data_IF_899380204692
#
_entry.id   IF_899380204692
#
_cell.length_a   1.000
_cell.length_b   1.000
_cell.length_c   1.000
_cell.angle_alpha   90.00
_cell.angle_beta   90.00
_cell.angle_gamma   90.00
#
_symmetry.space_group_name_H-M   'P 1'
#
loop_
_entity.id
_entity.type
_entity.pdbx_description
1 polymer ?
#
# COMPACT_ATOMS: atom_id res chain seq x y z
N UNK A 1 18.68 14.28 -6.66
CA UNK A 1 17.48 13.27 -6.97
C UNK A 1 17.62 12.02 -6.97
N UNK A 2 16.79 10.68 -6.49
CA UNK A 2 16.58 9.40 -5.66
C UNK A 2 15.51 8.86 -6.86
N UNK A 3 16.07 7.94 -7.62
CA UNK A 3 15.09 7.41 -8.57
C UNK A 3 14.49 6.07 -7.75
N UNK A 4 13.59 5.55 -7.73
CA UNK A 4 12.77 4.42 -7.24
C UNK A 4 12.30 3.70 -8.34
N UNK A 5 11.99 2.45 -8.23
CA UNK A 5 11.37 1.57 -8.95
C UNK A 5 10.28 0.45 -8.52
N UNK A 6 9.04 0.60 -8.93
CA UNK A 6 8.26 -0.56 -8.30
C UNK A 6 8.50 -1.87 -8.72
N UNK A 7 8.58 -2.78 -7.64
CA UNK A 7 8.86 -3.71 -8.08
C UNK A 7 7.77 -4.92 -8.75
N UNK A 8 6.15 -4.43 -9.07
CA UNK A 8 5.32 -5.66 -9.25
C UNK A 8 6.04 -5.13 -11.20
N UNK A 9 6.42 -3.95 -11.76
CA UNK A 9 6.50 -4.02 -13.20
C UNK A 9 7.50 -4.66 -13.64
N UNK A 10 8.29 -5.48 -12.48
CA UNK A 10 9.61 -6.72 -12.99
C UNK A 10 8.86 -8.02 -12.44
N UNK A 11 8.45 -8.45 -11.32
CA UNK A 11 7.35 -9.08 -11.49
C UNK A 11 7.47 -9.93 -9.58
N UNK A 12 7.18 -10.86 -9.70
CA UNK A 12 7.00 -11.58 -8.25
C UNK A 12 7.97 -11.93 -7.49
N UNK A 13 9.37 -12.20 -8.36
CA UNK A 13 10.60 -12.81 -7.45
C UNK A 13 11.44 -11.23 -7.07
N UNK A 14 11.20 -10.86 -5.96
CA UNK A 14 11.71 -10.12 -5.23
C UNK A 14 13.25 -9.64 -5.07
N UNK A 15 13.97 -11.24 -5.71
CA UNK A 15 15.54 -11.09 -6.20
C UNK A 15 15.33 -10.46 -7.13
N UNK A 16 15.10 -10.93 -7.61
CA UNK A 16 14.96 -10.36 -9.73
C UNK A 16 14.85 -8.49 -9.20
N UNK A 17 13.83 -8.24 -8.84
CA UNK A 17 13.26 -6.89 -8.68
C UNK A 17 14.34 -5.91 -8.18
N UNK A 18 15.36 -6.61 -6.95
CA UNK A 18 16.16 -5.97 -6.48
C UNK A 18 17.47 -5.87 -7.35
N UNK A 19 17.72 -6.97 -8.11
CA UNK A 19 18.93 -6.57 -9.36
C UNK A 19 18.58 -5.57 -10.05
N UNK A 20 17.66 -5.48 -10.84
CA UNK A 20 16.93 -4.83 -12.10
C UNK A 20 17.48 -3.77 -11.27
N UNK A 21 16.56 -3.03 -9.94
CA UNK A 21 16.59 -2.09 -9.64
C UNK A 21 17.72 -1.49 -9.23
N UNK A 22 19.26 -2.14 -8.67
CA UNK A 22 20.37 -1.87 -8.25
C UNK A 22 21.10 -1.81 -10.01
N UNK A 23 20.91 -2.63 -11.01
CA UNK A 23 21.24 -2.50 -12.25
C UNK A 23 21.00 -1.05 -12.97
N UNK A 24 19.77 -0.44 -12.93
CA UNK A 24 19.11 0.50 -13.33
C UNK A 24 19.76 1.36 -12.96
N UNK A 25 19.96 1.67 -11.51
CA UNK A 25 20.51 2.57 -10.51
C UNK A 25 19.96 3.47 -9.92
N UNK A 26 18.94 2.43 -9.75
CA UNK A 26 17.93 3.52 -8.58
C UNK A 26 18.42 2.71 -7.31
N UNK A 27 17.93 3.44 -6.35
CA UNK A 27 18.44 3.85 -5.18
C UNK A 27 17.22 3.38 -4.19
N UNK A 28 16.35 3.11 -4.70
CA UNK A 28 15.32 2.86 -3.83
C UNK A 28 14.23 1.74 -4.71
N UNK A 29 13.30 1.65 -3.81
CA UNK A 29 11.77 0.69 -4.54
C UNK A 29 10.80 0.62 -3.71
N UNK A 30 9.57 0.83 -5.06
CA UNK A 30 8.54 0.61 -4.20
C UNK A 30 7.42 -0.83 -4.15
N UNK A 31 6.88 -1.27 -2.77
CA UNK A 31 6.54 -2.37 -3.27
C UNK A 31 5.23 -2.81 -3.20
N UNK A 32 4.82 -3.47 -4.06
CA UNK A 32 3.12 -4.02 -4.07
C UNK A 32 2.86 -4.96 -3.18
N UNK A 33 2.68 -4.98 -2.17
CA UNK A 33 2.92 -6.36 -1.15
C UNK A 33 1.73 -7.69 -1.59
N UNK A 34 1.31 -7.45 -2.85
CA UNK A 34 0.22 -8.32 -3.39
C UNK A 34 1.30 -9.37 -4.05
N UNK A 35 2.45 -8.99 -4.58
CA UNK A 35 3.40 -9.93 -5.23
C UNK A 35 4.35 -10.90 -4.11
N UNK A 36 4.18 -10.69 -3.42
CA UNK A 36 4.94 -11.26 -1.64
C UNK A 36 4.11 -12.22 -1.12
N UNK A 37 2.94 -11.41 -0.97
CA UNK A 37 2.13 -12.14 0.00
C UNK A 37 0.77 -11.63 0.02
N UNK A 38 -1.03 -12.55 0.35
CA UNK A 38 -1.92 -12.07 0.02
C UNK A 38 -2.36 -11.15 1.04
N UNK A 39 -2.10 -11.38 2.65
CA UNK A 39 -2.21 -10.34 3.28
C UNK A 39 -1.01 -10.12 4.44
N UNK A 40 -1.07 -8.75 4.45
CA UNK A 40 0.49 -8.57 5.78
C UNK A 40 0.46 -9.22 6.74
N UNK A 41 -0.48 -9.93 7.47
CA UNK A 41 -0.73 -10.41 8.36
C UNK A 41 0.08 -11.59 8.64
N UNK A 42 0.17 -12.40 7.35
CA UNK A 42 0.49 -13.62 7.41
C UNK A 42 1.88 -14.04 7.14
N UNK A 43 2.32 -12.58 6.61
CA UNK A 43 4.15 -12.64 7.04
C UNK A 43 4.70 -12.34 8.47
N UNK A 44 5.47 -14.05 8.81
CA UNK A 44 6.02 -13.41 10.22
C UNK A 44 7.07 -12.67 10.38
N UNK A 45 7.40 -11.90 11.36
CA UNK A 45 8.52 -11.36 11.48
C UNK A 45 10.16 -11.63 10.62
N UNK A 46 10.39 -13.34 11.14
CA UNK A 46 11.36 -13.21 9.89
C UNK A 46 11.05 -13.39 8.36
N UNK A 47 9.99 -13.51 8.21
CA UNK A 47 9.39 -13.20 6.75
C UNK A 47 9.79 -11.81 6.30
N UNK A 48 9.20 -10.99 6.95
CA UNK A 48 9.60 -9.17 6.63
C UNK A 48 10.99 -8.56 6.34
N UNK A 49 11.84 -9.72 7.88
CA UNK A 49 13.34 -8.64 7.58
C UNK A 49 14.21 -9.58 6.90
N UNK A 50 13.80 -10.82 6.19
CA UNK A 50 14.20 -11.47 4.69
C UNK A 50 13.64 -10.68 3.37
N UNK A 51 12.09 -10.36 3.23
CA UNK A 51 12.24 -9.72 2.22
C UNK A 51 12.87 -7.89 2.65
N UNK A 52 12.95 -7.58 3.71
CA UNK A 52 13.93 -6.03 3.92
C UNK A 52 15.09 -6.15 3.43
N UNK A 53 15.99 -7.27 3.66
CA UNK A 53 17.35 -8.05 3.76
C UNK A 53 17.38 -8.09 2.09
N UNK A 54 16.71 -8.18 1.21
CA UNK A 54 16.64 -8.41 -0.24
C UNK A 54 16.88 -7.54 -1.00
N UNK A 55 16.68 -6.14 -0.84
CA UNK A 55 17.04 -4.75 -0.85
C UNK A 55 17.78 -4.20 -0.29
N UNK A 56 17.75 -4.23 1.25
CA UNK A 56 19.02 -3.39 1.97
C UNK A 56 20.31 -3.60 1.36
N UNK A 57 20.46 -5.71 1.47
CA UNK A 57 21.88 -5.82 0.73
C UNK A 57 22.61 -5.15 -0.60
N UNK A 58 21.35 -5.17 -1.52
CA UNK A 58 22.15 -4.11 -2.61
C UNK A 58 21.87 -2.32 -2.51
N UNK A 59 21.87 -2.11 -1.30
CA UNK A 59 21.79 -0.91 -1.04
C UNK A 59 20.57 0.09 -1.60
N UNK A 60 19.69 -1.02 -1.50
CA UNK A 60 17.97 -0.25 -1.79
C UNK A 60 17.22 0.50 -0.48
N UNK A 61 16.66 1.20 -0.82
CA UNK A 61 15.36 1.67 0.54
C UNK A 61 14.49 1.19 -0.37
N UNK A 62 13.53 0.85 0.79
CA UNK A 62 12.01 0.53 0.20
C UNK A 62 11.45 1.73 0.75
N UNK A 63 11.21 2.97 -0.82
CA UNK A 63 10.83 3.89 -0.51
C UNK A 63 9.15 3.81 0.14
N UNK A 64 8.51 2.70 -0.64
CA UNK A 64 6.70 3.16 0.07
C UNK A 64 6.15 1.56 -0.40
N UNK A 65 5.30 1.48 0.30
CA UNK A 65 3.96 0.36 -0.02
C UNK A 65 3.04 1.13 -0.64
N UNK A 66 2.40 0.14 -1.84
CA UNK A 66 1.46 0.96 -2.57
C UNK A 66 0.78 -0.39 -3.41
N UNK A 67 -0.47 -0.05 -3.89
CA UNK A 67 -1.25 -1.40 -4.20
C UNK A 67 -2.05 -2.17 -3.15
N UNK A 68 -2.18 -1.43 -2.33
CA UNK A 68 -2.69 -1.59 -0.93
C UNK A 68 -4.00 -2.46 -0.55
N UNK A 69 -4.98 -2.30 -1.61
CA UNK A 69 -5.85 -2.98 -1.77
C UNK A 69 -6.31 -4.07 -2.65
N UNK A 70 -5.21 -4.25 -3.48
CA UNK A 70 -5.03 -5.31 -5.00
C UNK A 70 -5.33 -6.67 -4.07
N UNK A 71 -4.85 -7.16 -2.86
CA UNK A 71 -5.00 -7.94 -2.07
C UNK A 71 -5.32 -8.02 -0.60
N UNK A 72 -5.96 -8.44 -0.02
CA UNK A 72 -7.00 -9.65 -0.26
C UNK A 72 -7.93 -9.22 -1.53
N UNK A 73 -8.88 -10.14 -1.99
CA UNK A 73 -9.90 -9.74 -2.93
C UNK A 73 -11.08 -9.24 -2.34
N UNK A 74 -11.58 -8.33 -2.59
CA UNK A 74 -13.15 -8.11 -2.14
C UNK A 74 -13.08 -6.47 -1.59
N UNK A 75 -11.55 -6.20 -0.88
CA UNK A 75 -12.08 -4.97 -0.63
C UNK A 75 -12.46 -3.06 -1.42
N UNK A 76 -12.91 -2.85 -0.69
CA UNK A 76 -13.31 -1.48 -1.25
C UNK A 76 -13.36 -0.37 0.05
N UNK A 77 -12.79 0.43 0.17
CA UNK A 77 -13.06 1.80 0.59
C UNK A 77 -14.13 2.52 0.71
N UNK A 78 -15.24 2.15 -0.28
CA UNK A 78 -16.72 2.69 0.02
C UNK A 78 -17.54 1.19 -0.40
N UNK A 79 -18.53 1.48 0.84
CA UNK A 79 -19.66 0.24 0.89
C UNK A 79 -20.86 0.77 1.60
N UNK A 80 -21.74 0.57 1.52
CA UNK A 80 -22.73 0.29 2.58
C UNK A 80 -23.13 -0.37 3.61
N UNK A 81 -21.64 -1.56 3.67
CA UNK A 81 -21.51 -2.70 4.69
C UNK A 81 -20.61 -1.66 5.64
N UNK A 82 -20.67 -1.38 6.95
CA UNK A 82 -19.59 -1.10 7.77
C UNK A 82 -18.48 -1.80 8.06
N UNK A 83 -19.29 -3.41 7.96
CA UNK A 83 -17.89 -4.17 8.19
C UNK A 83 -16.92 -4.33 7.25
N UNK A 84 -17.11 -3.94 5.65
CA UNK A 84 -16.61 -3.74 4.55
C UNK A 84 -15.36 -2.92 4.73
N UNK A 85 -16.51 -2.17 5.29
CA UNK A 85 -15.50 -0.47 5.24
C UNK A 85 -14.18 -0.81 6.32
N UNK A 86 -14.76 -1.01 7.70
CA UNK A 86 -13.62 -2.04 8.77
C UNK A 86 -12.67 -3.21 8.11
N UNK A 87 -12.82 -3.53 7.11
CA UNK A 87 -11.88 -4.72 6.45
C UNK A 87 -10.53 -3.69 5.66
N UNK A 88 -11.28 -3.11 5.05
CA UNK A 88 -10.15 -1.85 4.29
C UNK A 88 -9.47 -1.15 5.38
N UNK A 89 -9.43 -0.76 6.32
CA UNK A 89 -9.16 0.11 7.33
C UNK A 89 -8.29 -1.20 8.61
N UNK A 90 -8.45 -2.15 8.75
CA UNK A 90 -7.78 -3.55 9.21
C UNK A 90 -6.76 -3.46 8.36
N UNK A 91 -7.14 -3.40 7.13
CA UNK A 91 -6.04 -3.66 5.60
C UNK A 91 -4.86 -2.79 5.77
N UNK A 92 -4.97 -1.74 5.68
CA UNK A 92 -4.14 -0.46 5.71
C UNK A 92 -3.34 -0.62 7.12
N UNK A 93 -3.94 -0.86 8.57
CA UNK A 93 -3.30 -0.98 9.49
C UNK A 93 -2.14 -2.28 8.89
N UNK A 94 -2.36 -3.52 8.92
CA UNK A 94 -1.53 -3.90 8.37
C UNK A 94 -0.33 -3.96 7.87
N UNK A 95 -0.73 -3.29 6.70
CA UNK A 95 0.13 -2.53 5.73
C UNK A 95 0.75 -1.38 6.40
N UNK A 96 0.18 -0.79 7.60
CA UNK A 96 1.51 0.17 8.34
C UNK A 96 1.88 -0.68 8.91
N UNK A 97 1.72 -1.80 9.73
CA UNK A 97 2.57 -2.45 10.44
C UNK A 97 4.18 -3.47 9.94
N UNK A 98 3.29 -3.52 8.27
CA UNK A 98 4.48 -4.19 7.33
C UNK A 98 5.32 -2.64 6.71
N UNK A 99 4.91 -1.80 7.02
CA UNK A 99 5.73 -1.01 6.38
C UNK A 99 6.79 -0.54 7.53
N UNK A 100 6.42 -0.65 8.65
CA UNK A 100 7.71 -0.56 9.84
C UNK A 100 8.35 -1.41 9.35
N UNK A 101 8.33 -2.87 9.53
CA UNK A 101 9.54 -3.76 9.57
C UNK A 101 10.01 -3.50 8.76
N UNK A 102 9.64 -3.51 7.22
CA UNK A 102 10.56 -3.21 5.64
C UNK A 102 10.71 -1.91 5.83
N UNK A 103 10.66 -1.12 7.27
CA UNK A 103 11.60 0.29 7.01
C UNK A 103 10.79 1.33 6.25
N UNK A 104 9.95 1.10 5.99
CA UNK A 104 9.18 1.92 4.87
C UNK A 104 8.48 3.10 5.20
N UNK A 105 8.66 4.13 4.45
CA UNK A 105 7.85 5.25 5.57
C UNK A 105 7.01 6.16 4.71
N UNK A 106 6.45 5.05 3.79
CA UNK A 106 5.00 5.58 3.06
C UNK A 106 4.33 4.42 2.14
N UNK A 107 2.88 4.54 2.66
CA UNK A 107 2.13 3.61 2.28
C UNK A 107 0.89 4.16 0.81
N UNK A 108 0.84 4.21 0.00
CA UNK A 108 -0.10 4.72 -1.18
C UNK A 108 -1.27 3.78 -1.10
N UNK A 109 -2.53 5.27 -0.54
CA UNK A 109 -3.92 4.41 -0.80
C UNK A 109 -4.05 4.89 -2.61
N UNK A 110 -3.67 4.61 -3.80
CA UNK A 110 -4.14 4.39 -4.66
C UNK A 110 -4.67 3.23 -5.48
N UNK A 111 -5.08 2.52 -4.95
CA UNK A 111 -6.08 1.04 -5.91
C UNK A 111 -6.60 1.55 -6.10
N UNK A 112 -6.89 2.09 -7.56
CA UNK A 112 -8.33 2.72 -8.10
C UNK A 112 -9.86 1.99 -8.05
N UNK A 113 -10.17 1.03 -8.74
CA UNK A 113 -11.05 0.07 -8.54
C UNK A 113 -11.70 0.21 -7.08
N UNK A 114 -10.68 -0.15 -5.95
CA UNK A 114 -11.02 -0.46 -4.54
C UNK A 114 -11.42 0.88 -4.16
N UNK A 115 -11.09 2.27 -4.88
CA UNK A 115 -11.71 3.39 -4.22
C UNK A 115 -12.68 4.18 -5.17
N UNK A 116 -13.65 3.41 -5.92
CA UNK A 116 -14.51 3.99 -6.77
C UNK A 116 -15.61 3.91 -5.82
N UNK A 117 -16.59 4.86 -5.44
CA UNK A 117 -17.59 5.04 -4.99
C UNK A 117 -18.54 4.54 -5.58
N UNK A 118 -19.85 3.47 -5.14
CA UNK A 118 -20.49 2.89 -5.67
C UNK A 118 -21.67 3.92 -6.05
N UNK A 119 -22.37 3.83 -7.18
CA UNK A 119 -23.70 4.46 -7.58
C UNK A 119 -24.66 4.92 -7.05
N UNK A 120 -25.14 4.10 -6.31
CA UNK A 120 -25.93 4.38 -4.77
C UNK A 120 -25.38 5.06 -3.34
N UNK A 121 -24.49 5.54 -3.80
CA UNK A 121 -23.87 5.86 -2.51
C UNK A 121 -23.81 7.31 -2.72
N UNK A 122 -24.32 8.41 -2.24
CA UNK A 122 -24.00 9.89 -2.73
C UNK A 122 -22.27 10.42 -2.28
N UNK A 123 -22.27 11.32 -3.10
CA UNK A 123 -20.49 11.24 -3.11
C UNK A 123 -20.85 12.30 -1.29
N UNK A 124 -21.13 12.83 -1.26
CA UNK A 124 -21.26 12.94 0.07
C UNK A 124 -20.88 12.54 1.48
N UNK A 125 -21.38 11.35 1.35
CA UNK A 125 -21.51 10.20 2.32
C UNK A 125 -20.37 9.15 2.31
N UNK A 126 -19.74 9.23 0.74
CA UNK A 126 -18.20 8.54 0.55
C UNK A 126 -16.88 9.44 1.07
N UNK A 127 -17.33 11.06 0.86
CA UNK A 127 -16.35 11.64 1.52
C UNK A 127 -16.38 12.02 2.98
N UNK A 128 -17.91 11.55 3.95
CA UNK A 128 -17.56 11.78 5.48
C UNK A 128 -16.82 10.26 5.63
N UNK A 129 -17.13 9.36 4.59
CA UNK A 129 -16.44 7.80 5.44
C UNK A 129 -14.84 8.01 4.85
N UNK A 130 -14.39 8.93 4.06
CA UNK A 130 -12.80 9.26 3.74
C UNK A 130 -12.43 9.67 4.59
N UNK A 131 -12.77 11.21 5.11
CA UNK A 131 -12.67 11.64 6.04
C UNK A 131 -12.55 10.97 7.55
N UNK A 132 -13.22 10.01 7.90
CA UNK A 132 -13.28 9.18 9.11
C UNK A 132 -12.12 7.90 9.16
N UNK A 133 -12.17 7.43 7.45
CA UNK A 133 -10.78 6.46 7.35
C UNK A 133 -9.75 7.14 7.55
N UNK A 134 -9.30 8.02 6.92
CA UNK A 134 -8.12 8.62 7.10
C UNK A 134 -7.45 9.10 8.21
N UNK A 135 -8.24 9.76 8.95
CA UNK A 135 -8.26 10.20 10.56
C UNK A 135 -7.99 9.19 10.70
N UNK A 136 -8.62 8.09 11.06
CA UNK A 136 -7.86 6.69 11.64
C UNK A 136 -6.70 6.01 10.88
N UNK A 137 -6.62 6.14 9.87
CA UNK A 137 -5.42 5.68 9.44
C UNK A 137 -4.05 6.82 9.52
N UNK A 138 -4.69 8.08 9.38
CA UNK A 138 -3.55 8.84 10.02
C UNK A 138 -3.17 8.73 11.70
N UNK A 139 -3.93 8.52 12.29
CA UNK A 139 -3.44 8.71 14.04
C UNK A 139 -2.87 7.00 14.45
N UNK A 140 -3.30 6.18 13.37
CA UNK A 140 -2.76 4.53 13.85
C UNK A 140 -0.74 4.94 13.09
N UNK A 141 -0.55 5.87 11.89
CA UNK A 141 0.49 5.71 11.09
C UNK A 141 0.99 6.55 12.00
N UNK A 142 0.73 7.69 12.67
CA UNK A 142 1.56 9.03 13.28
C UNK A 142 2.34 8.14 14.36
N UNK A 143 1.94 7.12 15.03
CA UNK A 143 2.67 6.75 16.35
C UNK A 143 3.78 5.25 15.81
N UNK A 144 3.73 5.23 14.53
CA UNK A 144 4.81 4.39 13.62
C UNK A 144 5.72 4.88 12.84
N UNK A 145 5.62 6.43 12.69
CA UNK A 145 6.46 6.92 11.93
C UNK A 145 6.14 6.95 10.42
N UNK A 146 5.13 6.43 9.86
CA UNK A 146 4.61 6.01 8.83
C UNK A 146 3.66 6.97 8.02
N UNK A 147 3.38 7.75 7.03
CA UNK A 147 2.86 8.73 6.13
C UNK A 147 2.10 7.95 5.16
N UNK A 148 0.34 8.11 5.14
CA UNK A 148 -0.76 7.76 4.27
C UNK A 148 -0.84 8.93 3.42
N UNK A 149 0.00 8.28 2.34
CA UNK A 149 -0.32 9.53 0.67
C UNK A 149 -1.70 8.82 -0.03
N UNK A 150 -2.73 9.69 -0.23
CA UNK A 150 -3.73 9.91 -1.00
C UNK A 150 -3.30 10.04 -2.66
N UNK A 151 -3.28 9.21 -3.70
CA UNK A 151 -2.95 9.35 -4.79
C UNK A 151 -4.10 10.09 -5.83
N UNK A 152 -4.20 11.18 -6.05
CA UNK A 152 -4.64 11.79 -7.18
C UNK A 152 -4.53 10.62 -8.19
N UNK A 153 -6.31 10.14 -9.05
CA UNK A 153 -5.98 9.19 -9.76
C UNK A 153 -6.99 10.08 -11.10
N UNK A 154 -6.82 9.87 -12.35
CA UNK A 154 -7.43 10.00 -13.46
C UNK A 154 -8.76 9.45 -13.24
N UNK A 155 -9.99 10.41 -13.82
CA UNK A 155 -11.62 10.26 -13.60
C UNK A 155 -11.91 8.47 -14.83
N UNK A 156 -10.87 8.25 -15.30
CA UNK A 156 -11.11 6.95 -16.23
C UNK A 156 -10.58 6.10 -14.88
N UNK A 157 -9.93 6.04 -14.33
CA UNK A 157 -9.53 5.12 -13.37
C UNK A 157 -11.08 4.43 -11.99
N UNK A 158 -10.75 5.84 -11.49
CA UNK A 158 -11.70 6.06 -10.63
C UNK A 158 -12.36 7.41 -10.44
N UNK A 159 -13.05 6.86 -9.35
CA UNK A 159 -14.64 8.44 -9.54
C UNK A 159 -14.09 9.02 -8.57
N UNK A 160 -13.16 8.51 -7.31
CA UNK A 160 -12.59 9.60 -6.02
C UNK A 160 -11.49 10.24 -6.06
N UNK A 161 -11.18 11.41 -6.44
CA UNK A 161 -9.49 11.61 -6.07
C UNK A 161 -8.77 11.11 -6.99
#
# INVERSE_FOLDING_TARGET
>A
MKLSICNEIIGRDLTKAAEVASKVGCQGVELAHFTFCTKPSDLSTSERAKIKEVFSSRGLEICALHWIYASPPGLKLFSKSEEKRKEALKQTFDVIDLAVDLEAKIIVVGSPKQREIPPEVPRKTAEEWAVDFFRKAGEYAENRGVIVALEPLPSEDTNFI
#
